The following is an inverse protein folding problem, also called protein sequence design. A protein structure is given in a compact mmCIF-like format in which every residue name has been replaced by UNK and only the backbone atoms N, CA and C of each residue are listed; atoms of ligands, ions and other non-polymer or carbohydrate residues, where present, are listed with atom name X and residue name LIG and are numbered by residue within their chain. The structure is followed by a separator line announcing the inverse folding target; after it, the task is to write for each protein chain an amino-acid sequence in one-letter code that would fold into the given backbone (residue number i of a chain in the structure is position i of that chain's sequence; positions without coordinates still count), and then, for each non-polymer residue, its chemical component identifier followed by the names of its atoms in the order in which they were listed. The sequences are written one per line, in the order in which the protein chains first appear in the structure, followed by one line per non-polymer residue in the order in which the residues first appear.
data_IF_156849415116
#
_entry.id   IF_156849415116
#
_cell.length_a   1.000
_cell.length_b   1.000
_cell.length_c   1.000
_cell.angle_alpha   90.00
_cell.angle_beta   90.00
_cell.angle_gamma   90.00
#
_symmetry.space_group_name_H-M   'P 1'
#
loop_
_entity.id
_entity.type
_entity.pdbx_description
1 polymer ?
#
# COMPACT_ATOMS: atom_id res chain seq x y z
N UNK A 1 31.38 -27.89 10.51
CA UNK A 1 31.82 -26.53 11.27
C UNK A 1 31.07 -25.40 11.01
N UNK A 2 30.42 -25.59 9.95
CA UNK A 2 29.00 -24.53 9.06
C UNK A 2 28.07 -23.86 9.95
N UNK A 3 27.55 -25.03 10.65
CA UNK A 3 26.16 -25.30 11.25
C UNK A 3 26.39 -23.98 12.77
N UNK A 4 27.53 -23.76 13.26
CA UNK A 4 27.35 -22.79 14.27
C UNK A 4 27.55 -20.98 13.88
N UNK A 5 27.42 -20.85 12.96
CA UNK A 5 27.18 -19.35 12.36
C UNK A 5 26.36 -18.97 11.86
N UNK A 6 25.14 -20.07 11.63
CA UNK A 6 23.63 -19.39 10.82
C UNK A 6 23.15 -18.87 12.31
N UNK A 7 23.09 -19.68 12.95
CA UNK A 7 22.60 -19.64 14.65
C UNK A 7 22.81 -18.19 15.46
N UNK A 8 23.90 -17.42 14.96
CA UNK A 8 23.84 -16.66 15.69
C UNK A 8 23.38 -14.82 14.86
N UNK A 9 22.76 -15.03 14.18
CA UNK A 9 22.40 -14.32 13.03
C UNK A 9 20.78 -14.08 14.19
N UNK A 10 20.31 -14.70 14.23
CA UNK A 10 18.87 -14.95 14.97
C UNK A 10 18.49 -15.29 16.37
N UNK A 11 19.73 -14.75 16.90
CA UNK A 11 19.69 -14.68 18.54
C UNK A 11 19.49 -13.56 19.58
N UNK A 12 19.39 -11.95 18.46
CA UNK A 12 19.61 -11.21 19.10
C UNK A 12 18.30 -10.67 19.72
N UNK A 13 17.12 -11.27 19.33
CA UNK A 13 15.58 -10.89 19.63
C UNK A 13 14.93 -11.58 20.02
N UNK A 14 14.92 -12.92 20.38
CA UNK A 14 14.48 -13.76 21.40
C UNK A 14 14.96 -14.35 22.89
N UNK A 15 15.87 -14.40 23.27
CA UNK A 15 16.50 -14.43 24.50
C UNK A 15 16.45 -13.30 25.67
N UNK A 16 15.44 -12.88 25.86
CA UNK A 16 15.09 -12.23 27.04
C UNK A 16 13.67 -13.01 28.12
N UNK A 17 13.69 -13.93 28.15
CA UNK A 17 13.10 -15.15 28.83
C UNK A 17 14.00 -16.29 28.78
N UNK A 18 13.65 -16.65 30.21
CA UNK A 18 14.97 -18.05 30.83
C UNK A 18 16.19 -18.37 30.47
N UNK A 19 17.00 -17.53 31.13
CA UNK A 19 18.05 -18.29 31.66
C UNK A 19 18.44 -18.30 32.91
N UNK A 20 18.10 -19.20 33.91
CA UNK A 20 18.45 -19.59 35.35
C UNK A 20 19.93 -20.08 35.49
N UNK A 21 20.42 -19.38 35.39
CA UNK A 21 21.93 -19.56 36.35
C UNK A 21 22.69 -18.43 36.80
N UNK A 22 22.43 -18.78 38.10
CA UNK A 22 23.50 -17.98 39.38
C UNK A 22 24.36 -16.79 38.96
N UNK A 23 23.98 -15.77 38.46
CA UNK A 23 24.87 -14.25 38.99
C UNK A 23 23.87 -13.12 39.34
N UNK A 24 24.65 -12.39 40.20
CA UNK A 24 24.10 -11.19 40.29
C UNK A 24 23.32 -10.01 39.70
N UNK A 25 22.12 -9.95 39.40
CA UNK A 25 21.38 -9.05 38.75
C UNK A 25 21.59 -8.01 38.76
N UNK A 26 22.57 -7.31 37.60
CA UNK A 26 22.35 -5.97 37.25
C UNK A 26 21.00 -6.09 36.21
N UNK A 27 20.56 -4.88 36.72
CA UNK A 27 18.89 -4.50 36.58
C UNK A 27 18.54 -4.55 35.06
N UNK A 28 17.59 -5.19 35.11
CA UNK A 28 16.70 -5.34 33.75
C UNK A 28 16.93 -3.91 33.16
N UNK A 29 16.69 -3.66 32.26
CA UNK A 29 16.84 -2.43 30.95
C UNK A 29 15.45 -1.80 31.23
N UNK A 30 15.39 -0.50 31.95
CA UNK A 30 14.28 -0.35 32.34
C UNK A 30 13.55 0.48 30.82
N UNK A 31 12.31 -0.50 30.67
CA UNK A 31 11.53 0.23 29.38
C UNK A 31 11.74 1.54 28.83
N UNK A 32 11.98 2.00 27.92
CA UNK A 32 12.59 3.26 27.96
C UNK A 32 10.60 4.13 27.65
N UNK A 33 10.74 5.47 28.47
CA UNK A 33 9.78 6.37 28.24
C UNK A 33 9.19 6.65 27.15
N UNK A 34 7.60 7.02 27.76
CA UNK A 34 6.59 7.12 26.00
C UNK A 34 7.12 8.04 25.27
N UNK A 35 7.54 9.34 26.39
CA UNK A 35 8.54 10.48 25.41
C UNK A 35 10.11 9.74 24.96
N UNK A 36 10.61 9.36 24.77
CA UNK A 36 11.92 8.51 24.55
C UNK A 36 11.63 7.55 23.44
N UNK A 37 10.59 6.60 23.14
CA UNK A 37 9.68 6.18 22.48
C UNK A 37 9.38 6.79 20.99
N UNK A 38 8.57 8.09 21.51
CA UNK A 38 7.72 9.17 20.38
C UNK A 38 9.06 10.04 19.59
N UNK A 39 9.99 10.06 20.33
CA UNK A 39 11.44 10.78 20.23
C UNK A 39 11.95 10.08 19.06
N UNK A 40 12.13 8.86 19.49
CA UNK A 40 13.23 7.73 18.56
C UNK A 40 12.41 7.47 17.67
N UNK A 41 11.00 7.77 17.26
CA UNK A 41 10.13 7.20 15.96
C UNK A 41 10.34 8.44 15.36
N UNK A 42 10.38 9.62 15.64
CA UNK A 42 9.94 10.95 15.07
C UNK A 42 11.41 10.99 14.57
N UNK A 43 12.52 10.71 14.84
CA UNK A 43 13.70 10.70 14.51
C UNK A 43 13.81 9.76 13.14
N UNK A 44 13.06 8.34 13.68
CA UNK A 44 13.32 7.66 12.36
C UNK A 44 12.84 8.23 11.27
N UNK A 45 11.57 8.78 11.24
CA UNK A 45 10.13 8.83 10.16
C UNK A 45 11.20 10.64 9.77
N UNK A 46 11.89 10.99 10.03
CA UNK A 46 12.60 12.03 9.43
C UNK A 46 13.59 11.42 8.54
N UNK A 47 14.16 10.33 9.21
CA UNK A 47 15.18 9.92 8.16
C UNK A 47 14.63 9.16 6.76
N UNK A 48 13.29 8.75 7.24
CA UNK A 48 12.75 7.63 6.16
C UNK A 48 11.92 9.14 5.41
N UNK A 49 11.45 9.83 5.24
CA UNK A 49 10.85 10.75 4.88
C UNK A 49 12.41 11.85 3.64
N UNK A 50 13.44 11.51 4.60
CA UNK A 50 14.47 12.24 3.58
C UNK A 50 15.33 11.24 2.73
N UNK A 51 14.87 10.32 2.82
CA UNK A 51 15.31 9.34 1.66
C UNK A 51 15.61 9.25 0.36
N UNK A 52 14.28 9.45 -0.13
CA UNK A 52 13.63 9.46 -1.28
C UNK A 52 13.89 11.15 -1.60
N UNK A 53 14.98 11.51 -2.48
CA UNK A 53 14.70 12.94 -2.86
C UNK A 53 13.85 13.87 -3.46
N UNK A 54 13.03 12.30 -4.74
CA UNK A 54 11.75 13.12 -5.36
C UNK A 54 10.88 12.77 -4.15
N UNK A 55 10.11 12.01 -3.80
CA UNK A 55 9.48 11.70 -2.29
C UNK A 55 9.31 12.66 -0.92
N UNK A 56 10.43 13.38 -0.63
CA UNK A 56 10.65 14.59 -0.27
C UNK A 56 10.17 15.19 -0.71
N UNK A 57 10.83 16.00 -1.96
CA UNK A 57 10.43 17.23 -2.88
C UNK A 57 9.04 17.53 -2.48
N UNK A 58 7.99 16.20 -3.13
CA UNK A 58 6.70 16.04 -3.14
C UNK A 58 5.93 16.58 -2.02
N UNK A 59 6.70 15.84 -1.00
CA UNK A 59 5.99 15.80 0.72
C UNK A 59 6.04 17.84 0.61
N UNK A 60 7.49 17.58 0.56
CA UNK A 60 7.69 19.14 1.39
C UNK A 60 6.72 20.12 0.31
N UNK A 61 6.78 20.05 -0.76
CA UNK A 61 5.49 21.15 -1.36
C UNK A 61 4.27 20.85 -1.27
N UNK A 62 3.58 19.90 -0.91
CA UNK A 62 2.37 19.56 -0.84
C UNK A 62 1.88 20.26 0.41
N UNK A 63 2.77 19.92 1.24
CA UNK A 63 2.70 20.02 3.26
C UNK A 63 2.63 21.76 2.82
N UNK A 64 3.56 22.33 2.30
CA UNK A 64 3.74 24.11 2.53
C UNK A 64 2.54 24.76 1.58
N UNK A 65 1.69 23.85 0.70
CA UNK A 65 0.97 24.17 0.32
C UNK A 65 -0.78 23.77 0.85
N UNK A 66 -0.73 22.75 1.85
CA UNK A 66 -1.87 22.83 2.93
C UNK A 66 -1.63 23.46 3.80
N UNK A 67 -0.31 24.14 4.14
CA UNK A 67 -0.01 24.98 5.87
C UNK A 67 -0.29 26.40 4.80
N UNK A 68 -0.75 26.87 3.64
CA UNK A 68 -1.10 28.20 3.17
C UNK A 68 -2.15 27.86 3.33
N UNK A 69 -3.00 27.07 2.65
CA UNK A 69 -4.54 26.63 2.93
C UNK A 69 -4.71 26.93 4.31
N UNK A 70 -4.23 26.13 4.93
CA UNK A 70 -5.02 26.28 6.62
C UNK A 70 -5.23 27.88 7.29
N UNK A 71 -3.95 28.35 7.05
CA UNK A 71 -3.61 29.94 7.35
C UNK A 71 -4.83 30.50 6.49
N UNK A 72 -5.34 30.69 4.78
CA UNK A 72 -6.40 31.12 4.36
C UNK A 72 -7.70 30.87 5.06
N UNK A 73 -8.01 29.92 5.21
CA UNK A 73 -9.02 29.32 5.70
C UNK A 73 -9.83 29.56 7.52
N UNK A 74 -8.40 29.64 7.90
CA UNK A 74 -8.47 30.09 9.41
C UNK A 74 -8.76 31.79 9.21
N UNK A 75 -8.07 32.85 8.25
CA UNK A 75 -8.75 34.12 8.31
C UNK A 75 -10.35 34.28 7.37
N UNK A 76 -10.44 33.66 6.65
CA UNK A 76 -11.85 33.46 6.43
C UNK A 76 -12.72 32.48 6.98
N UNK A 77 -12.51 32.43 8.41
CA UNK A 77 -13.85 31.34 9.21
C UNK A 77 -13.54 30.34 8.98
N UNK A 78 -13.15 29.54 7.80
CA UNK A 78 -14.12 28.35 7.65
C UNK A 78 -12.74 26.96 9.01
N UNK A 79 -13.48 26.92 10.09
CA UNK A 79 -13.07 26.40 11.03
C UNK A 79 -12.69 24.62 10.39
N UNK A 80 -13.57 23.67 9.97
CA UNK A 80 -13.77 23.07 9.03
C UNK A 80 -12.81 22.34 8.42
N UNK A 81 -12.57 23.51 7.09
CA UNK A 81 -11.79 23.52 6.60
C UNK A 81 -10.34 23.59 6.78
N UNK A 82 -9.80 24.27 8.06
CA UNK A 82 -8.99 24.28 8.99
C UNK A 82 -8.34 22.97 9.72
N UNK A 83 -9.65 22.49 10.04
CA UNK A 83 -9.41 21.11 10.76
C UNK A 83 -9.31 19.75 9.41
N UNK A 84 -9.73 19.74 8.38
CA UNK A 84 -9.08 19.18 7.43
C UNK A 84 -8.03 19.69 6.89
N UNK A 85 -7.37 20.85 6.92
CA UNK A 85 -6.25 20.50 6.51
C UNK A 85 -4.71 20.32 7.62
N UNK A 86 -5.48 20.56 8.82
CA UNK A 86 -4.97 19.03 10.20
C UNK A 86 -4.76 18.22 9.98
N UNK A 87 -5.33 17.29 9.09
CA UNK A 87 -6.41 15.67 8.73
C UNK A 87 -5.16 15.42 7.93
N UNK A 88 -5.06 16.52 7.36
CA UNK A 88 -4.13 16.18 5.58
C UNK A 88 -3.20 16.36 6.35
N UNK A 89 -2.51 17.15 6.74
CA UNK A 89 -0.77 17.55 7.33
C UNK A 89 -0.69 15.69 8.05
N UNK A 90 -1.49 15.43 8.74
CA UNK A 90 -1.12 14.04 9.59
C UNK A 90 -1.08 12.83 8.60
N UNK A 91 -2.23 12.92 7.64
CA UNK A 91 -1.78 12.02 6.56
C UNK A 91 -1.15 11.74 5.68
N UNK A 92 -0.62 13.02 5.49
CA UNK A 92 0.76 13.05 4.83
C UNK A 92 2.15 12.38 5.32
N UNK A 93 1.69 12.02 6.58
CA UNK A 93 2.99 11.85 7.65
C UNK A 93 3.27 9.61 7.45
N UNK A 94 1.41 9.20 7.09
CA UNK A 94 1.16 8.05 7.06
C UNK A 94 1.97 7.27 6.32
N UNK A 95 2.49 7.43 5.49
CA UNK A 95 3.18 6.50 4.64
C UNK A 95 4.91 6.45 5.09
N UNK A 96 5.46 7.40 5.21
CA UNK A 96 6.60 7.49 6.94
C UNK A 96 6.51 6.34 8.00
N UNK A 97 5.23 6.83 8.64
CA UNK A 97 4.58 5.84 9.35
C UNK A 97 4.61 4.78 9.56
N UNK A 98 4.27 4.21 8.38
CA UNK A 98 4.27 2.88 7.86
C UNK A 98 5.07 1.81 7.75
N UNK A 99 6.12 2.86 6.53
CA UNK A 99 7.24 2.05 6.46
C UNK A 99 8.35 2.15 7.81
N UNK A 100 8.27 2.90 9.13
CA UNK A 100 8.77 2.79 10.10
C UNK A 100 8.41 1.43 10.79
N UNK A 101 7.27 1.43 11.12
CA UNK A 101 6.41 0.80 11.70
C UNK A 101 6.57 -0.69 11.41
N UNK A 102 6.21 -1.10 10.46
CA UNK A 102 5.83 -2.09 9.82
C UNK A 102 7.51 -2.46 8.78
N UNK A 103 8.33 -1.81 9.07
CA UNK A 103 9.50 -2.24 8.36
C UNK A 103 9.70 -2.36 7.09
N UNK A 104 8.93 -1.99 5.82
CA UNK A 104 8.64 -2.60 5.02
C UNK A 104 9.13 -0.35 3.84
N UNK A 105 9.41 -0.90 2.62
CA UNK A 105 10.12 -0.02 1.84
C UNK A 105 8.95 0.35 0.87
N UNK A 106 8.31 1.39 0.83
CA UNK A 106 7.31 1.72 -0.12
C UNK A 106 8.52 2.52 -1.69
N UNK A 107 8.13 1.49 -2.73
CA UNK A 107 8.94 2.19 -4.28
C UNK A 107 8.26 3.95 -4.16
N UNK A 108 9.70 4.71 -4.11
CA UNK A 108 9.14 6.02 -4.24
C UNK A 108 7.83 6.69 -5.21
N UNK A 109 7.74 6.06 -6.28
CA UNK A 109 6.38 6.08 -7.10
C UNK A 109 5.60 6.08 -6.13
N UNK A 110 5.00 4.84 -5.71
CA UNK A 110 4.28 4.43 -5.16
C UNK A 110 3.78 5.65 -3.73
N UNK A 111 4.96 5.57 -3.34
CA UNK A 111 4.91 6.96 -1.86
C UNK A 111 4.47 8.48 -2.67
N UNK A 112 4.62 8.65 -4.14
CA UNK A 112 4.35 9.93 -4.44
C UNK A 112 3.02 10.11 -4.52
N UNK A 113 2.61 8.79 -5.01
CA UNK A 113 1.19 8.29 -5.68
C UNK A 113 -0.21 9.03 -4.78
N UNK A 114 0.49 8.20 -3.13
CA UNK A 114 -0.05 8.52 -1.88
C UNK A 114 -0.29 9.52 -1.81
N UNK A 115 0.74 10.64 -1.99
CA UNK A 115 0.71 11.94 -1.24
C UNK A 115 0.03 12.46 -2.15
N UNK A 116 0.02 12.03 -3.51
CA UNK A 116 -1.05 13.13 -4.56
C UNK A 116 -2.18 12.87 -4.21
N UNK A 117 -2.55 11.80 -3.80
CA UNK A 117 -4.02 10.73 -3.15
C UNK A 117 -4.40 11.51 -2.78
N UNK A 118 -3.85 11.53 -1.11
CA UNK A 118 -4.15 12.39 -0.13
C UNK A 118 -4.55 13.83 -0.07
N UNK A 119 -3.88 14.85 -0.80
CA UNK A 119 -3.98 15.73 -1.06
C UNK A 119 -4.86 16.18 -1.86
N UNK A 120 -5.01 15.51 -3.17
CA UNK A 120 -6.10 15.17 -4.06
C UNK A 120 -7.51 15.56 -3.40
N UNK A 121 -7.49 14.09 -2.82
CA UNK A 121 -9.08 14.03 -1.65
C UNK A 121 -9.16 14.81 -1.16
N UNK A 122 -8.69 15.66 0.21
CA UNK A 122 -9.26 16.06 1.22
C UNK A 122 -8.89 17.62 0.97
N UNK A 123 -7.81 18.29 -0.03
CA UNK A 123 -7.77 19.81 -0.46
C UNK A 123 -8.21 20.36 -1.21
N UNK A 124 -8.38 19.35 -2.88
CA UNK A 124 -8.77 19.90 -3.94
C UNK A 124 -10.42 19.34 -3.84
N UNK A 125 -10.71 17.94 -3.72
CA UNK A 125 -11.80 17.57 -3.20
C UNK A 125 -12.42 18.27 -2.47
N UNK A 126 -12.91 18.40 -1.29
CA UNK A 126 -13.33 19.08 0.02
C UNK A 126 -13.33 19.85 0.01
N UNK A 127 -12.21 20.79 0.24
CA UNK A 127 -12.07 22.02 0.41
C UNK A 127 -12.03 23.49 -0.83
N UNK A 128 -11.61 22.67 -2.36
CA UNK A 128 -12.04 23.40 -3.10
C UNK A 128 -12.87 22.83 -4.15
N UNK A 129 -13.76 22.00 -3.64
CA UNK A 129 -15.27 21.71 -4.24
C UNK A 129 -14.64 20.69 -5.37
N UNK A 130 -13.70 20.30 -5.70
CA UNK A 130 -13.20 19.35 -7.07
C UNK A 130 -14.32 18.21 -7.77
N UNK A 131 -15.29 17.61 -6.59
CA UNK A 131 -16.04 16.86 -6.77
C UNK A 131 -17.20 17.47 -7.71
N UNK A 132 -17.29 18.51 -7.59
CA UNK A 132 -18.96 19.38 -8.18
C UNK A 132 -18.03 20.06 -9.74
N UNK A 133 -16.84 20.41 -9.40
CA UNK A 133 -16.08 20.77 -11.15
C UNK A 133 -15.87 19.96 -11.79
N UNK A 134 -15.70 18.84 -11.16
CA UNK A 134 -14.90 17.88 -12.58
C UNK A 134 -15.57 16.48 -12.26
N UNK A 135 -16.68 15.73 -13.33
CA UNK A 135 -17.29 14.93 -13.12
C UNK A 135 -16.66 13.36 -12.47
N UNK A 136 -15.95 13.56 -13.19
CA UNK A 136 -14.90 12.19 -12.96
C UNK A 136 -13.88 11.89 -11.68
N UNK A 137 -14.01 13.26 -11.05
CA UNK A 137 -13.24 13.34 -10.07
C UNK A 137 -13.01 12.29 -9.25
N UNK A 138 -14.49 11.94 -8.55
CA UNK A 138 -14.45 10.86 -7.23
C UNK A 138 -14.37 9.56 -8.08
N UNK A 139 -14.58 8.93 -9.14
CA UNK A 139 -14.68 7.86 -10.17
C UNK A 139 -12.77 7.44 -9.87
N UNK A 140 -12.14 8.45 -10.33
CA UNK A 140 -10.83 8.56 -10.27
C UNK A 140 -10.26 8.77 -8.93
N UNK A 141 -10.45 8.75 -8.20
CA UNK A 141 -10.51 8.32 -6.49
C UNK A 141 -10.26 7.41 -5.78
N UNK A 142 -11.44 7.20 -5.86
CA UNK A 142 -11.95 5.90 -6.02
C UNK A 142 -11.03 4.60 -6.56
N UNK A 143 -10.78 4.81 -8.02
CA UNK A 143 -10.32 3.60 -9.10
C UNK A 143 -8.80 3.42 -8.22
N UNK A 144 -8.72 4.96 -8.14
CA UNK A 144 -7.01 4.63 -7.60
C UNK A 144 -6.61 4.52 -6.04
N UNK A 145 -7.70 4.54 -5.25
CA UNK A 145 -8.02 3.89 -4.06
C UNK A 145 -7.82 2.34 -3.71
N UNK A 146 -8.81 1.56 -4.78
CA UNK A 146 -8.80 0.33 -5.21
C UNK A 146 -7.23 -0.26 -5.30
N UNK A 147 -6.69 0.67 -6.08
CA UNK A 147 -5.52 0.25 -6.77
C UNK A 147 -4.11 0.26 -5.84
N UNK A 148 -4.33 1.14 -4.95
CA UNK A 148 -3.19 1.28 -3.84
C UNK A 148 -3.74 0.82 -2.38
N UNK A 149 -4.46 0.66 -2.24
CA UNK A 149 -5.00 -0.69 -0.82
C UNK A 149 -4.82 -2.15 -1.34
N UNK A 150 -5.12 -2.58 -2.63
CA UNK A 150 -4.30 -3.68 -3.77
C UNK A 150 -2.73 -4.32 -3.18
N UNK A 151 -1.97 -2.50 -3.24
CA UNK A 151 -1.27 -2.65 -3.42
C UNK A 151 -0.26 -3.41 -1.63
N UNK A 152 -1.00 -2.14 -1.22
CA UNK A 152 -0.29 -2.29 0.38
C UNK A 152 -0.86 -3.87 0.79
N UNK A 153 -2.02 -4.11 0.58
CA UNK A 153 -2.31 -5.68 0.69
C UNK A 153 -1.58 -6.86 0.19
N UNK A 154 -1.08 -6.31 -0.96
CA UNK A 154 -0.26 -7.52 -1.53
C UNK A 154 1.41 -7.77 -0.69
N UNK A 155 1.70 -6.68 -0.82
CA UNK A 155 2.93 -6.28 0.22
C UNK A 155 2.89 -6.84 1.99
N UNK A 156 1.52 -6.61 1.82
CA UNK A 156 1.71 -7.35 3.40
C UNK A 156 1.68 -8.31 3.70
N UNK A 157 0.93 -9.56 2.65
CA UNK A 157 0.79 -10.57 2.57
C UNK A 157 2.21 -11.28 2.18
N UNK A 158 2.96 -10.67 0.76
CA UNK A 158 4.51 -11.07 0.62
C UNK A 158 5.12 -10.93 1.40
N UNK A 159 5.33 -10.11 2.44
CA UNK A 159 6.24 -10.04 3.73
C UNK A 159 5.99 -10.95 4.71
N UNK A 160 5.07 -11.72 4.84
CA UNK A 160 4.35 -12.51 5.54
C UNK A 160 4.58 -13.70 4.72
N UNK A 161 4.91 -13.80 3.69
CA UNK A 161 5.14 -15.04 2.70
C UNK A 161 6.95 -15.13 2.80
N UNK A 162 7.33 -14.30 3.03
CA UNK A 162 8.75 -13.94 2.97
C UNK A 162 9.49 -14.53 4.73
N UNK A 163 8.43 -14.52 5.29
CA UNK A 163 8.76 -14.65 6.73
C UNK A 163 9.55 -16.32 7.05
N UNK A 164 10.75 -16.51 7.48
CA UNK A 164 11.16 -18.02 7.53
C UNK A 164 10.45 -18.73 8.92
N UNK A 165 9.51 -18.03 9.82
CA UNK A 165 8.47 -18.70 10.30
C UNK A 165 7.37 -19.19 9.54
N UNK A 166 7.34 -18.70 8.07
CA UNK A 166 6.12 -19.32 7.72
C UNK A 166 6.65 -20.37 6.83
N UNK A 167 5.88 -21.44 7.05
CA UNK A 167 6.30 -22.71 6.57
C UNK A 167 5.54 -22.64 5.33
N UNK A 168 4.87 -21.93 4.57
CA UNK A 168 4.63 -22.37 3.33
C UNK A 168 5.04 -21.04 2.51
N UNK A 169 4.93 -21.29 1.02
CA UNK A 169 4.94 -20.67 -0.16
C UNK A 169 3.57 -20.11 -0.56
N UNK A 170 3.44 -19.30 -0.80
CA UNK A 170 1.73 -18.77 -0.94
C UNK A 170 2.11 -18.67 -2.79
N UNK A 171 1.08 -19.15 -3.35
CA UNK A 171 1.27 -18.91 -4.75
C UNK A 171 0.97 -17.72 -5.34
N UNK A 172 1.69 -17.04 -6.60
CA UNK A 172 0.91 -16.16 -7.00
C UNK A 172 -0.36 -15.63 -7.44
N UNK A 173 -1.31 -16.81 -7.58
CA UNK A 173 -2.87 -16.26 -7.44
C UNK A 173 -3.29 -16.38 -6.43
N UNK A 174 -2.45 -17.07 -5.22
CA UNK A 174 -3.07 -16.92 -3.76
C UNK A 174 -2.86 -15.37 -3.02
N UNK A 175 -1.55 -15.07 -3.38
CA UNK A 175 -1.53 -13.58 -3.33
C UNK A 175 -2.51 -12.55 -3.88
N UNK A 176 -2.51 -12.81 -5.37
CA UNK A 176 -3.19 -11.76 -5.96
C UNK A 176 -5.12 -11.53 -5.53
N UNK A 177 -5.37 -12.63 -5.24
CA UNK A 177 -6.68 -13.20 -4.54
C UNK A 177 -7.21 -12.39 -3.09
N UNK A 178 -5.81 -12.79 -2.04
CA UNK A 178 -5.88 -11.94 -1.19
C UNK A 178 -5.41 -10.22 -1.34
N UNK A 179 -5.25 -10.16 -1.55
CA UNK A 179 -4.44 -8.54 -2.14
C UNK A 179 -5.86 -7.85 -2.69
N UNK A 180 -6.55 -8.42 -3.65
CA UNK A 180 -7.70 -7.68 -3.79
C UNK A 180 -8.93 -7.98 -3.12
N UNK A 181 -9.36 -9.22 -1.93
CA UNK A 181 -9.69 -9.14 -1.28
C UNK A 181 -9.99 -8.27 0.27
N UNK A 182 -8.43 -8.06 0.16
CA UNK A 182 -8.35 -7.01 1.22
C UNK A 182 -8.62 -5.58 0.62
N UNK A 183 -8.35 -5.48 -0.59
CA UNK A 183 -8.63 -4.24 -1.65
C UNK A 183 -10.23 -3.81 -1.36
N UNK A 184 -11.11 -4.65 -1.73
CA UNK A 184 -12.37 -4.29 -1.60
C UNK A 184 -12.97 -4.39 0.38
N UNK A 185 -12.18 -4.75 0.53
CA UNK A 185 -12.82 -4.73 2.67
C UNK A 185 -12.27 -3.43 3.09
N UNK A 186 -11.61 -2.30 2.21
CA UNK A 186 -10.82 -1.16 2.63
C UNK A 186 -12.20 0.08 1.66
N UNK A 187 -12.76 -0.51 0.84
CA UNK A 187 -13.63 0.35 -0.10
C UNK A 187 -14.75 0.02 0.97
N UNK A 188 -15.56 -1.22 1.30
CA UNK A 188 -16.59 -1.49 1.52
C UNK A 188 -16.36 -0.50 3.19
N UNK A 189 -15.70 -0.49 4.03
CA UNK A 189 -15.26 0.12 5.19
C UNK A 189 -15.48 1.75 5.12
N UNK A 190 -14.89 2.04 4.27
CA UNK A 190 -15.16 3.46 3.81
C UNK A 190 -16.45 3.91 3.30
N UNK A 191 -17.12 3.33 2.66
CA UNK A 191 -19.06 3.13 2.19
C UNK A 191 -19.88 3.08 3.66
N UNK A 192 -19.22 2.40 5.01
CA UNK A 192 -19.72 1.93 6.08
C UNK A 192 -19.98 3.34 6.32
N UNK A 193 -18.41 3.97 6.63
CA UNK A 193 -18.22 5.50 7.18
C UNK A 193 -18.92 6.53 6.63
N UNK A 194 -19.05 6.73 5.64
CA UNK A 194 -19.96 7.32 4.33
C UNK A 194 -21.20 7.01 4.74
N UNK A 195 -21.76 6.42 4.68
CA UNK A 195 -23.26 6.04 4.94
C UNK A 195 -23.19 6.03 6.77
N UNK A 196 -22.28 5.72 7.33
CA UNK A 196 -22.72 6.24 8.59
C UNK A 196 -22.12 7.81 9.56
N UNK A 197 -21.57 8.25 8.38
CA UNK A 197 -21.45 9.85 8.29
C UNK A 197 -22.92 10.31 8.16
N UNK A 198 -23.30 10.14 7.00
CA UNK A 198 -24.77 10.90 6.54
C UNK A 198 -25.71 10.28 7.65
N UNK A 199 -26.30 9.31 8.01
CA UNK A 199 -27.32 8.83 8.74
C UNK A 199 -27.10 9.82 10.46
N UNK A 200 -26.00 9.49 10.52
CA UNK A 200 -25.46 10.05 12.47
C UNK A 200 -25.30 11.68 12.25
N UNK A 201 -24.85 12.12 11.38
CA UNK A 201 -24.39 13.78 11.28
C UNK A 201 -24.70 14.81 10.85
N UNK A 202 -25.52 14.07 9.81
CA UNK A 202 -25.73 14.55 8.10
C UNK A 202 -25.61 15.37 7.34
N UNK A 203 -24.17 14.69 7.68
CA UNK A 203 -23.59 15.30 6.40
C UNK A 203 -23.87 14.04 4.62
N UNK A 204 -23.25 14.82 3.23
CA UNK A 204 -23.91 14.16 2.42
C UNK A 204 -22.62 14.04 1.58
N UNK A 205 -22.23 12.54 2.31
CA UNK A 205 -21.16 11.89 1.91
C UNK A 205 -21.15 11.35 0.50
N UNK A 206 -22.25 10.38 0.31
CA UNK A 206 -22.57 9.50 -0.59
C UNK A 206 -23.84 10.32 -1.31
N UNK A 207 -23.03 10.95 -2.67
CA UNK A 207 -23.99 12.22 -3.52
C UNK A 207 -24.89 11.47 -4.06
N UNK A 208 -25.74 12.42 -4.17
CA UNK A 208 -27.32 12.58 -4.70
C UNK A 208 -27.13 11.79 -6.51
N UNK A 209 -28.05 11.04 -6.55
CA UNK A 209 -28.35 11.25 -8.39
C UNK A 209 -29.75 11.15 -8.84
N UNK A 210 -29.50 12.08 -9.82
CA UNK A 210 -31.13 12.12 -10.64
C UNK A 210 -31.41 10.85 -11.37
N UNK A 211 -32.65 10.38 -11.28
CA UNK A 211 -32.81 9.08 -11.51
C UNK A 211 -34.46 9.54 -12.18
N UNK A 212 -34.81 8.79 -13.35
CA UNK A 212 -35.84 8.96 -14.34
C UNK A 212 -36.77 7.77 -13.98
N UNK A 213 -36.44 6.62 -13.02
CA UNK A 213 -36.97 5.13 -13.10
C UNK A 213 -36.74 4.55 -11.87
N UNK A 214 -37.90 4.16 -11.16
CA UNK A 214 -37.06 3.12 -10.25
C UNK A 214 -37.96 2.23 -10.24
N UNK A 215 -37.59 0.77 -9.68
CA UNK A 215 -38.02 -0.55 -9.66
C UNK A 215 -38.22 -0.88 -8.20
N UNK A 216 -39.87 -1.24 -7.80
CA UNK A 216 -39.64 -1.72 -6.47
C UNK A 216 -40.83 -2.91 -5.96
N UNK A 217 -40.30 -3.42 -4.98
CA UNK A 217 -41.24 -4.25 -4.86
C UNK A 217 -42.17 -4.57 -3.63
N UNK A 218 -41.60 -3.08 -2.49
CA UNK A 218 -42.54 -2.31 -2.35
C UNK A 218 -44.02 -1.43 -2.43
N UNK A 219 -43.63 -1.30 -3.49
CA UNK A 219 -44.83 -0.65 -4.26
C UNK A 219 -45.89 -1.82 -4.65
N UNK A 220 -45.42 -2.91 -4.57
CA UNK A 220 -46.64 -4.42 -4.78
C UNK A 220 -48.08 -4.48 -4.16
N UNK A 221 -48.86 -4.07 -4.47
CA UNK A 221 -50.09 -3.72 -3.52
C UNK A 221 -50.57 -5.51 -2.85
N UNK A 222 -50.48 -6.79 -3.63
CA UNK A 222 -50.15 -7.81 -3.62
C UNK A 222 -49.40 -8.59 -1.91
N UNK A 223 -48.10 -7.70 -1.86
CA UNK A 223 -47.31 -7.97 -1.23
C UNK A 223 -46.26 -9.90 -1.50
N UNK A 224 -46.58 -10.09 -2.15
CA UNK A 224 -46.10 -11.39 -3.71
C UNK A 224 -44.62 -10.90 -3.87
N UNK A 225 -44.01 -10.14 -3.32
CA UNK A 225 -42.75 -9.64 -4.44
C UNK A 225 -42.49 -9.39 -5.87
N UNK A 226 -43.21 -9.33 -6.20
CA UNK A 226 -43.76 -8.61 -7.86
C UNK A 226 -42.89 -7.05 -7.89
N UNK A 227 -42.21 -6.78 -8.79
CA UNK A 227 -40.88 -6.05 -9.27
C UNK A 227 -42.12 -5.07 -9.95
N UNK A 228 -42.35 -3.73 -9.09
CA UNK A 228 -43.47 -2.75 -9.70
C UNK A 228 -42.46 -1.62 -10.46
N UNK A 229 -42.31 -0.77 -11.59
CA UNK A 229 -41.40 -0.29 -12.62
C UNK A 229 -42.26 1.20 -12.43
N UNK A 230 -41.69 2.39 -11.90
CA UNK A 230 -42.09 3.51 -12.05
C UNK A 230 -41.12 3.67 -12.99
N UNK A 231 -41.76 4.57 -14.30
CA UNK A 231 -41.15 5.08 -15.13
C UNK A 231 -40.96 6.27 -15.50
N UNK A 232 -40.25 7.17 -16.72
CA UNK A 232 -40.45 8.33 -16.83
C UNK A 232 -40.98 9.80 -15.45
N UNK A 233 -40.20 9.26 -14.62
CA UNK A 233 -40.11 10.24 -13.28
C UNK A 233 -40.10 11.63 -13.81
N UNK A 234 -41.05 12.83 -13.62
CA UNK A 234 -40.38 13.61 -14.37
C UNK A 234 -40.32 14.88 -12.75
N UNK A 235 -41.21 14.47 -11.39
CA UNK A 235 -41.18 15.25 -10.75
C UNK A 235 -41.00 14.12 -9.13
N UNK A 236 -40.55 14.84 -8.50
CA UNK A 236 -40.74 13.84 -6.82
C UNK A 236 -41.15 15.30 -5.52
N UNK A 237 -42.02 14.87 -4.95
CA UNK A 237 -42.53 16.44 -3.98
C UNK A 237 -42.21 15.88 -2.53
N UNK A 238 -41.88 16.51 -1.54
CA UNK A 238 -41.83 16.52 -0.36
C UNK A 238 -42.46 17.19 0.70
N UNK A 239 -43.40 16.84 1.45
CA UNK A 239 -44.12 17.58 2.45
C UNK A 239 -45.30 18.03 1.18
N UNK A 240 -45.82 18.06 -0.27
CA UNK A 240 -46.52 18.49 -0.76
C UNK A 240 -45.63 19.74 -1.78
N UNK A 241 -44.67 20.17 -1.79
CA UNK A 241 -43.43 21.00 -2.48
C UNK A 241 -43.16 20.17 -3.79
N UNK A 242 -43.20 20.26 -4.79
CA UNK A 242 -41.97 19.93 -5.90
C UNK A 242 -40.39 20.73 -5.53
N UNK A 243 -39.69 19.40 -5.39
CA UNK A 243 -38.09 19.91 -5.37
C UNK A 243 -37.92 19.99 -6.97
N UNK A 244 -38.55 20.58 -8.03
CA UNK A 244 -37.92 21.30 -9.05
C UNK A 244 -36.97 20.56 -9.73
N UNK A 245 -36.60 19.00 -9.40
CA UNK A 245 -35.05 18.52 -9.96
C UNK A 245 -35.08 17.55 -11.35
N UNK A 246 -36.67 17.61 -11.54
CA UNK A 246 -36.80 17.28 -13.26
C UNK A 246 -36.71 15.13 -12.93
N UNK A 247 -36.86 14.98 -11.80
CA UNK A 247 -36.98 13.02 -11.64
C UNK A 247 -36.89 13.09 -10.22
N UNK A 248 -36.19 11.84 -9.55
CA UNK A 248 -36.13 11.20 -8.18
C UNK A 248 -34.87 11.43 -8.15
N UNK A 249 -34.64 11.85 -6.54
CA UNK A 249 -33.37 11.99 -5.71
C UNK A 249 -33.22 10.87 -5.44
N UNK A 250 -32.13 9.94 -5.97
CA UNK A 250 -31.41 8.45 -5.46
C UNK A 250 -30.67 9.00 -3.88
N UNK A 251 -30.62 8.61 -2.77
CA UNK A 251 -30.05 9.31 -1.64
C UNK A 251 -28.77 8.20 -1.60
N UNK A 252 -27.53 8.36 -2.23
CA UNK A 252 -26.13 7.72 -2.28
C UNK A 252 -25.98 6.49 -2.94
N UNK A 253 -27.17 5.42 -3.13
CA UNK A 253 -27.16 4.05 -3.71
C UNK A 253 -26.09 4.16 -4.57
N UNK A 254 -26.63 4.50 -5.66
CA UNK A 254 -25.85 4.79 -7.11
C UNK A 254 -24.59 5.11 -7.71
N UNK A 255 -23.97 6.15 -6.29
CA UNK A 255 -22.86 7.06 -5.94
C UNK A 255 -21.91 5.46 -5.24
N UNK A 256 -22.43 4.71 -4.47
CA UNK A 256 -21.81 3.71 -3.30
C UNK A 256 -21.48 2.69 -4.24
N UNK A 257 -22.52 2.53 -5.01
CA UNK A 257 -22.28 1.61 -6.03
C UNK A 257 -21.33 1.47 -7.37
N UNK A 258 -21.30 3.01 -7.80
CA UNK A 258 -19.83 3.61 -8.52
C UNK A 258 -18.81 3.22 -8.00
N UNK A 259 -18.63 3.78 -6.94
CA UNK A 259 -17.56 3.94 -5.99
C UNK A 259 -16.83 2.28 -6.08
N UNK A 260 -17.88 1.30 -5.38
CA UNK A 260 -17.52 -0.15 -5.02
C UNK A 260 -17.42 -0.87 -6.84
N UNK A 261 -17.77 -0.34 -7.43
CA UNK A 261 -17.07 -0.52 -8.83
C UNK A 261 -16.02 -0.34 -9.37
N UNK A 262 -15.77 0.99 -9.17
CA UNK A 262 -14.42 1.21 -9.54
C UNK A 262 -13.67 1.31 -8.83
N UNK A 263 -13.42 1.27 -7.31
CA UNK A 263 -12.68 0.49 -6.36
C UNK A 263 -12.37 -0.80 -7.19
N UNK A 264 -13.25 -1.78 -7.18
CA UNK A 264 -12.85 -3.06 -8.10
C UNK A 264 -12.19 -3.16 -9.07
N UNK A 265 -12.34 -2.31 -9.76
CA UNK A 265 -11.29 -2.28 -11.33
C UNK A 265 -10.11 -1.59 -11.21
N UNK A 266 -9.99 -0.83 -10.06
CA UNK A 266 -8.24 -0.97 -9.42
C UNK A 266 -7.55 -2.01 -9.06
N UNK A 267 -8.37 -2.33 -8.09
CA UNK A 267 -8.20 -3.71 -7.31
C UNK A 267 -7.58 -4.59 -8.19
N UNK A 268 -8.34 -5.06 -9.28
CA UNK A 268 -8.32 -6.40 -10.05
C UNK A 268 -7.22 -5.60 -11.23
N UNK A 269 -6.59 -4.32 -11.68
CA UNK A 269 -5.38 -3.84 -12.25
C UNK A 269 -4.18 -4.41 -11.64
N UNK A 270 -4.43 -4.05 -10.46
CA UNK A 270 -3.13 -4.31 -9.60
C UNK A 270 -2.66 -5.46 -9.07
N UNK A 271 -4.32 -6.30 -8.41
CA UNK A 271 -3.86 -7.74 -8.29
C UNK A 271 -3.33 -8.88 -9.69
N UNK A 272 -3.39 -8.32 -10.95
CA UNK A 272 -3.06 -8.67 -12.45
C UNK A 272 -1.70 -8.54 -12.62
N UNK A 273 -1.14 -7.48 -12.03
CA UNK A 273 0.56 -6.54 -12.37
C UNK A 273 1.21 -7.83 -10.82
N UNK A 274 0.83 -7.40 -9.77
CA UNK A 274 0.97 -8.65 -8.59
C UNK A 274 1.09 -9.91 -8.89
N UNK A 275 0.69 -10.61 -9.80
CA UNK A 275 0.54 -11.81 -10.22
C UNK A 275 1.61 -11.91 -11.23
N UNK A 276 1.33 -11.37 -11.46
CA UNK A 276 2.80 -11.16 -13.25
C UNK A 276 4.21 -10.68 -12.46
N UNK A 277 4.56 -9.88 -11.60
CA UNK A 277 5.47 -10.04 -11.20
C UNK A 277 5.91 -10.93 -10.32
N UNK A 278 4.94 -11.59 -9.06
CA UNK A 278 5.84 -12.82 -8.68
C UNK A 278 5.86 -13.97 -9.49
N UNK A 279 4.95 -14.31 -10.63
CA UNK A 279 5.32 -15.10 -11.23
C UNK A 279 6.65 -15.27 -12.23
N UNK A 280 7.30 -14.10 -12.53
CA UNK A 280 7.91 -13.49 -13.54
C UNK A 280 9.23 -12.91 -12.59
N UNK A 281 9.82 -13.54 -11.29
CA UNK A 281 10.43 -13.29 -10.19
C UNK A 281 11.66 -13.66 -10.31
N UNK A 282 12.42 -13.15 -10.37
CA UNK A 282 13.87 -13.62 -10.90
C UNK A 282 14.15 -13.21 -12.42
N UNK A 283 13.48 -12.68 -13.41
CA UNK A 283 13.93 -12.25 -14.19
C UNK A 283 13.93 -10.37 -14.21
N UNK A 284 14.60 -9.82 -15.33
CA UNK A 284 14.92 -8.94 -15.18
C UNK A 284 13.75 -7.83 -14.87
N UNK A 285 14.29 -6.54 -14.26
CA UNK A 285 13.82 -5.45 -13.94
C UNK A 285 12.43 -5.19 -14.97
N UNK A 286 11.24 -5.73 -14.22
CA UNK A 286 9.80 -5.42 -14.82
C UNK A 286 9.35 -3.80 -14.04
N UNK A 287 8.59 -3.36 -15.26
CA UNK A 287 8.07 -1.77 -14.51
C UNK A 287 7.40 -2.23 -13.23
N UNK A 288 6.58 -3.71 -13.31
CA UNK A 288 5.75 -3.74 -12.25
C UNK A 288 6.53 -3.57 -10.53
N UNK A 289 7.93 -3.90 -10.45
CA UNK A 289 8.73 -3.53 -9.49
C UNK A 289 9.19 -2.02 -9.16
N UNK A 290 8.36 -1.49 -9.28
CA UNK A 290 8.07 0.59 -8.82
C UNK A 290 6.71 0.13 -8.49
N UNK A 291 5.91 -0.37 -7.86
CA UNK A 291 4.35 -0.82 -8.05
C UNK A 291 4.42 -1.78 -6.56
N UNK A 292 5.44 -2.10 -6.32
CA UNK A 292 5.21 -3.20 -5.27
C UNK A 292 6.48 -3.04 -4.16
N UNK A 293 5.78 -2.96 -2.91
CA UNK A 293 6.49 -2.92 -1.93
C UNK A 293 7.72 -3.87 -1.27
N UNK A 294 8.78 -3.50 -0.77
CA UNK A 294 9.65 -4.47 -0.16
C UNK A 294 10.16 -4.78 0.88
N UNK A 295 10.78 -6.08 1.23
CA UNK A 295 11.15 -5.55 2.80
C UNK A 295 12.82 -4.31 3.11
N UNK A 296 12.52 -3.98 4.29
CA UNK A 296 13.72 -3.20 4.34
C UNK A 296 14.73 -3.77 4.33
N UNK A 297 15.91 -3.22 3.92
CA UNK A 297 17.36 -3.63 4.72
C UNK A 297 17.78 -2.98 5.90
N UNK A 298 18.94 -4.38 6.75
CA UNK A 298 19.46 -3.21 7.84
C UNK A 298 19.67 -2.66 7.83
N UNK A 299 20.39 -1.66 6.84
CA UNK A 299 21.04 -0.50 6.50
C UNK A 299 20.23 0.79 6.31
N UNK A 300 18.73 0.82 6.24
CA UNK A 300 17.58 1.07 5.72
C UNK A 300 16.13 1.30 7.14
N UNK A 301 16.66 0.58 7.61
CA UNK A 301 15.70 0.38 8.74
C UNK A 301 15.98 0.91 9.81
N UNK A 302 15.19 2.34 10.05
CA UNK A 302 15.96 3.69 10.68
C UNK A 302 15.22 3.81 11.97
N UNK A 303 14.50 3.23 12.48
CA UNK A 303 14.21 2.64 13.50
C UNK A 303 14.91 1.40 14.66
N UNK A 304 15.95 1.07 13.94
CA UNK A 304 16.83 0.24 14.36
C UNK A 304 17.94 1.14 14.41
N UNK A 305 18.42 2.27 13.48
CA UNK A 305 19.77 2.87 13.48
C UNK A 305 19.43 3.82 14.30
N UNK A 306 18.43 4.40 14.43
CA UNK A 306 18.23 5.30 15.79
C UNK A 306 18.59 4.81 17.09
N UNK A 307 17.84 3.74 17.38
CA UNK A 307 17.76 2.75 18.91
C UNK A 307 19.59 2.23 18.88
N UNK A 308 20.03 1.71 17.91
CA UNK A 308 21.24 1.24 18.18
C UNK A 308 22.59 2.28 18.33
N UNK A 309 22.00 3.54 17.34
CA UNK A 309 22.92 4.58 17.34
C UNK A 309 23.83 4.71 16.91
N UNK A 310 23.61 4.27 15.28
CA UNK A 310 24.57 3.47 14.23
C UNK A 310 23.87 4.81 13.26
N UNK A 311 25.32 4.84 12.71
CA UNK A 311 24.49 5.74 11.32
C UNK A 311 24.33 5.06 10.03
N UNK A 312 23.54 5.00 9.39
CA UNK A 312 23.43 4.52 8.03
C UNK A 312 24.57 4.62 7.29
N UNK A 313 25.23 4.66 7.24
CA UNK A 313 26.75 4.98 6.61
C UNK A 313 27.66 3.61 7.16
N UNK A 314 27.50 3.53 8.46
CA UNK A 314 28.19 2.43 9.29
C UNK A 314 27.20 1.30 9.21
N UNK A 315 26.13 1.07 8.79
CA UNK A 315 24.94 0.16 8.37
C UNK A 315 25.71 -0.33 7.05
N UNK A 316 25.85 0.57 5.99
CA UNK A 316 25.90 0.36 4.44
C UNK A 316 27.44 -0.01 4.51
N UNK A 317 28.52 0.28 5.63
CA UNK A 317 29.83 0.53 5.63
C UNK A 317 29.70 -1.38 5.68
N UNK A 318 29.48 -2.03 7.21
CA UNK A 318 29.15 -3.23 7.55
C UNK A 318 28.38 -4.09 6.73
N UNK A 319 27.52 -3.69 5.95
CA UNK A 319 26.75 -4.29 4.81
C UNK A 319 27.51 -4.27 3.61
N UNK A 320 28.21 -4.00 3.31
CA UNK A 320 30.22 -3.90 2.20
C UNK A 320 31.10 -4.68 2.74
N UNK A 321 31.31 -4.60 3.71
CA UNK A 321 32.28 -5.20 4.25
C UNK A 321 32.11 -7.19 4.08
N UNK A 322 30.74 -7.77 4.29
CA UNK A 322 30.54 -9.08 4.16
C UNK A 322 30.57 -9.55 2.68
N UNK A 323 30.39 -8.88 1.72
CA UNK A 323 30.11 -9.22 0.64
C UNK A 323 31.79 -9.40 -0.21
N UNK A 324 32.55 -8.56 0.91
CA UNK A 324 34.50 -9.09 0.33
C UNK A 324 34.74 -9.99 0.66
N UNK A 325 34.32 -11.08 2.14
CA UNK A 325 34.54 -11.59 2.60
C UNK A 325 34.46 -13.02 1.94
N UNK A 326 33.38 -13.48 0.82
CA UNK A 326 32.92 -14.51 0.05
C UNK A 326 33.91 -14.65 -0.96
N UNK A 327 34.45 -13.01 -1.59
CA UNK A 327 34.97 -13.04 -2.44
C UNK A 327 36.75 -13.72 -2.44
N UNK A 328 36.98 -13.51 -1.60
CA UNK A 328 38.80 -14.36 -0.74
C UNK A 328 38.26 -15.97 -0.25
N UNK A 329 37.62 -16.61 -0.27
CA UNK A 329 37.15 -18.50 -0.17
C UNK A 329 37.34 -18.57 -1.07
N UNK A 330 36.90 -17.97 -2.68
CA UNK A 330 36.68 -18.88 -3.77
C UNK A 330 38.35 -19.36 -4.91
N UNK A 331 39.50 -18.73 -4.10
CA UNK A 331 40.53 -18.31 -4.71
C UNK A 331 41.36 -19.70 -4.67
N UNK A 332 41.15 -20.31 -3.33
CA UNK A 332 41.96 -21.42 -2.48
C UNK A 332 41.67 -22.85 -2.70
N UNK A 333 40.72 -23.43 -3.49
CA UNK A 333 40.38 -24.69 -3.55
C UNK A 333 40.70 -24.97 -5.10
N UNK A 334 41.84 -25.15 -6.26
CA UNK A 334 42.05 -25.21 -7.10
C UNK A 334 43.61 -25.38 -7.65
N UNK A 335 44.32 -26.48 -6.99
CA UNK A 335 45.64 -26.75 -7.54
C UNK A 335 45.42 -28.52 -7.40
N UNK A 336 45.55 -29.54 -7.99
CA UNK A 336 46.34 -30.71 -7.89
C UNK A 336 45.48 -31.97 -8.26
N UNK A 337 46.64 -32.54 -9.50
CA UNK A 337 46.24 -33.96 -9.97
C UNK A 337 45.44 -34.14 -11.30
N UNK A 338 46.27 -33.93 -12.16
CA UNK A 338 46.85 -35.11 -12.76
C UNK A 338 45.87 -36.22 -13.39
N UNK A 339 45.98 -36.99 -14.93
CA UNK A 339 47.03 -36.97 -15.84
C UNK A 339 45.65 -37.34 -16.85
N UNK A 340 46.18 -36.68 -18.24
CA UNK A 340 46.35 -37.44 -19.64
C UNK A 340 45.90 -38.24 -20.47
N UNK A 341 45.60 -38.42 -21.58
CA UNK A 341 45.76 -39.18 -23.04
C UNK A 341 44.60 -40.11 -23.48
N UNK A 342 44.78 -39.31 -24.87
CA UNK A 342 43.78 -40.37 -26.12
C UNK A 342 42.87 -39.72 -26.81
N UNK A 343 43.17 -39.00 -27.60
CA UNK A 343 43.25 -39.44 -28.85
C UNK A 343 42.09 -39.78 -29.73
N UNK A 344 41.64 -38.75 -31.31
CA UNK A 344 41.56 -39.37 -32.68
C UNK A 344 39.86 -38.65 -32.46
N UNK A 345 38.93 -38.39 -33.23
CA UNK A 345 39.31 -37.73 -34.79
C UNK A 345 37.88 -38.74 -35.84
N UNK A 346 37.68 -38.09 -36.36
CA UNK A 346 37.00 -38.20 -37.54
C UNK A 346 35.53 -37.63 -37.60
N UNK A 347 34.67 -36.59 -38.21
CA UNK A 347 34.71 -36.32 -39.82
C UNK A 347 33.23 -36.92 -40.30
N UNK A 348 32.45 -35.99 -40.09
CA UNK A 348 31.71 -36.08 -41.99
C UNK A 348 30.21 -36.07 -41.71
N UNK A 349 29.04 -35.30 -41.59
CA UNK A 349 27.86 -35.28 -42.79
C UNK A 349 26.70 -35.37 -43.11
N UNK A 350 25.74 -34.39 -43.58
CA UNK A 350 24.54 -34.58 -43.97
C UNK A 350 23.88 -33.86 -43.38
N UNK A 351 23.06 -33.02 -43.68
CA UNK A 351 21.06 -32.62 -43.52
C UNK A 351 20.67 -33.68 -45.13
N UNK A 352 19.78 -33.74 -45.17
CA UNK A 352 18.41 -32.83 -45.60
C UNK A 352 17.28 -32.87 -45.29
N UNK A 353 16.53 -31.39 -45.31
CA UNK A 353 14.98 -31.11 -45.21
C UNK A 353 14.50 -32.50 -45.38
N UNK A 354 12.98 -31.77 -44.97
CA UNK A 354 11.59 -32.13 -45.81
C UNK A 354 10.05 -31.78 -44.98
N UNK A 355 9.64 -30.82 -46.01
CA UNK A 355 7.85 -30.15 -45.91
C UNK A 355 7.12 -30.08 -44.75
N UNK A 356 6.57 -29.26 -44.01
CA UNK A 356 5.01 -28.93 -44.14
C UNK A 356 4.01 -29.90 -44.42
N UNK A 357 3.09 -29.32 -43.06
CA UNK A 357 1.23 -28.79 -43.38
C UNK A 357 0.43 -30.30 -43.44
N UNK A 358 -0.60 -30.45 -42.66
CA UNK A 358 -1.70 -29.06 -43.11
C UNK A 358 -1.53 -28.44 -42.15
#
# INVERSE_FOLDING_TARGET
MIEKQSRNQTATYANLQNDQSGQPQQGKPRKPSLHARWKTMGQAMRMEIREHKSSFAVYAVLRILVLVMAVLQFFNGNYENVFLCILTLLLLLAPAFIQVRFRIELPSVLEVIVLVFVFSSEILGEISSFYEIFPFWDTVLHTMNGFLAAAIGFSLVDLLNRSSRVKFELSPLYLAIVSFCFSMTIGVIWEFFEFGMDQMFGVDMQKDAIVHSISSVMLDPTHTNHVIHLNDITQAAVNGHDLGLGGYLDIGLIDTMEDLIVNFIGAVVFSVFGFLYVKNRGKKDSIISRFVPQRKSADRDYLRLVIDGGSAADAKAKAGGVNADDSANASAAGTDSADAAGAKAGNADAAPTVTAKP
#
